data_IF_891559819894
#
_entry.id   IF_891559819894
#
_cell.length_a   1.000
_cell.length_b   1.000
_cell.length_c   1.000
_cell.angle_alpha   90.00
_cell.angle_beta   90.00
_cell.angle_gamma   90.00
#
_symmetry.space_group_name_H-M   'P 1'
#
loop_
_entity.id
_entity.type
_entity.pdbx_description
1 polymer ?
#
# COMPACT_ATOMS: atom_id res chain seq x y z
N UNK A 1 -13.76 11.91 -18.85
CA UNK A 1 -12.78 12.35 -18.50
C UNK A 1 -12.36 13.02 -17.06
N UNK A 2 -12.09 12.48 -15.85
CA UNK A 2 -11.56 13.37 -14.83
C UNK A 2 -10.00 14.08 -15.43
N UNK A 3 -11.12 15.25 -14.73
CA UNK A 3 -10.38 16.72 -14.41
C UNK A 3 -8.78 16.15 -13.98
N UNK A 4 -7.51 16.02 -14.65
CA UNK A 4 -6.60 15.84 -13.63
C UNK A 4 -6.57 17.55 -12.74
N UNK A 5 -6.62 17.25 -11.53
CA UNK A 5 -6.60 18.65 -10.51
C UNK A 5 -5.59 19.21 -11.15
N UNK A 6 -6.02 20.92 -10.95
CA UNK A 6 -4.34 21.42 -11.59
C UNK A 6 -3.87 21.67 -9.85
N UNK A 7 -2.89 20.75 -9.83
CA UNK A 7 -1.95 21.15 -8.57
C UNK A 7 -0.64 22.29 -8.91
N UNK A 8 -0.69 22.84 -8.02
CA UNK A 8 0.77 23.88 -8.46
C UNK A 8 1.93 23.52 -8.07
N UNK A 9 3.11 24.42 -8.12
CA UNK A 9 4.14 24.52 -7.51
C UNK A 9 3.95 24.54 -5.91
N UNK A 10 3.22 25.40 -5.13
CA UNK A 10 3.11 25.53 -4.15
C UNK A 10 2.34 23.95 -3.32
N UNK A 11 1.61 23.11 -4.12
CA UNK A 11 1.18 22.19 -3.57
C UNK A 11 2.34 21.02 -3.29
N UNK A 12 2.88 20.64 -4.42
CA UNK A 12 3.75 19.71 -4.22
C UNK A 12 5.02 20.27 -3.60
N UNK A 13 5.31 21.22 -3.46
CA UNK A 13 6.09 21.87 -2.29
C UNK A 13 5.92 21.16 -0.86
N UNK A 14 4.05 21.82 -0.66
CA UNK A 14 3.67 20.78 0.67
C UNK A 14 3.94 19.66 0.78
N UNK A 15 3.44 18.98 -0.46
CA UNK A 15 3.74 17.06 -0.45
C UNK A 15 4.53 16.59 0.00
N UNK A 16 6.10 17.17 -0.32
CA UNK A 16 7.65 16.57 -0.41
C UNK A 16 7.92 17.13 1.13
N UNK A 17 7.30 18.21 1.74
CA UNK A 17 7.64 17.76 3.00
C UNK A 17 7.17 16.96 3.93
N UNK A 18 5.55 16.97 3.53
CA UNK A 18 4.78 15.66 3.79
C UNK A 18 5.30 14.28 3.79
N UNK A 19 5.32 14.29 2.54
CA UNK A 19 6.34 12.44 1.93
C UNK A 19 7.39 12.76 2.93
N UNK A 20 7.98 13.38 3.56
CA UNK A 20 9.35 12.82 4.20
C UNK A 20 9.28 13.04 5.70
N UNK A 21 8.31 13.70 6.21
CA UNK A 21 7.68 13.52 7.84
C UNK A 21 6.38 13.89 7.97
N UNK A 22 5.49 13.11 7.85
CA UNK A 22 3.77 13.72 7.77
C UNK A 22 3.56 14.24 9.09
N UNK A 23 4.28 14.02 10.20
CA UNK A 23 4.36 15.13 11.03
C UNK A 23 4.78 15.96 11.65
N UNK A 24 5.55 16.78 10.39
CA UNK A 24 6.03 18.28 10.28
C UNK A 24 5.07 19.45 10.33
N UNK A 25 5.30 19.98 11.48
CA UNK A 25 4.39 21.33 11.57
C UNK A 25 4.47 21.89 10.59
N UNK A 26 2.71 22.59 10.63
CA UNK A 26 2.65 23.43 9.36
C UNK A 26 3.32 24.76 9.59
N UNK A 27 3.46 25.06 10.74
CA UNK A 27 4.43 26.49 11.00
C UNK A 27 5.63 26.74 10.36
N UNK A 28 6.34 25.25 10.48
CA UNK A 28 7.76 24.98 9.68
C UNK A 28 7.50 25.15 8.49
N UNK A 29 6.99 24.24 7.87
CA UNK A 29 6.72 24.23 6.31
C UNK A 29 6.27 25.47 5.65
N UNK A 30 5.27 26.29 6.71
CA UNK A 30 5.25 27.31 6.08
C UNK A 30 6.25 28.83 6.19
N UNK A 31 6.88 28.60 6.99
CA UNK A 31 8.27 28.57 7.48
C UNK A 31 9.34 28.78 6.24
N UNK A 32 9.33 27.83 5.59
CA UNK A 32 10.63 27.30 4.44
C UNK A 32 9.52 27.79 3.02
N UNK A 33 8.65 27.71 2.91
CA UNK A 33 7.91 28.05 1.85
C UNK A 33 7.79 29.76 1.69
N UNK A 34 8.20 30.61 2.97
CA UNK A 34 7.83 32.53 2.74
C UNK A 34 6.19 32.09 2.37
N UNK A 35 5.60 31.32 3.55
CA UNK A 35 3.84 31.36 3.21
C UNK A 35 3.15 31.37 4.73
N UNK A 36 2.04 32.35 4.85
CA UNK A 36 1.22 32.09 5.84
C UNK A 36 1.09 30.27 6.42
N UNK A 37 0.84 30.02 7.67
CA UNK A 37 0.63 28.99 8.08
C UNK A 37 -0.79 28.08 7.73
N UNK A 38 -2.03 28.93 7.96
CA UNK A 38 -2.86 29.25 7.06
C UNK A 38 -3.61 28.85 6.04
N UNK A 39 -2.33 29.38 4.98
CA UNK A 39 -2.30 29.13 3.26
C UNK A 39 -1.68 27.07 3.33
N UNK A 40 -0.94 26.89 4.41
CA UNK A 40 -0.30 25.82 3.99
C UNK A 40 -1.79 24.86 4.79
N UNK A 41 -2.43 25.19 5.62
CA UNK A 41 -3.32 24.54 6.28
C UNK A 41 -4.47 24.56 4.79
N UNK A 42 -4.94 25.66 4.64
CA UNK A 42 -5.76 25.36 3.42
C UNK A 42 -5.68 24.52 1.98
N UNK A 43 -4.56 24.78 1.86
CA UNK A 43 -3.89 23.60 0.45
C UNK A 43 -3.63 22.50 0.91
N UNK A 44 -3.51 22.20 2.11
CA UNK A 44 -3.95 20.52 2.60
C UNK A 44 -4.91 20.40 2.37
N UNK A 45 -5.99 20.97 2.96
CA UNK A 45 -7.55 20.52 3.38
C UNK A 45 -7.91 20.23 1.30
N UNK A 46 -7.62 21.16 0.66
CA UNK A 46 -7.88 21.14 -0.62
C UNK A 46 -7.32 20.15 -1.29
N UNK A 47 -6.07 19.18 -0.99
CA UNK A 47 -5.70 18.28 -1.50
C UNK A 47 -6.21 17.28 -0.86
N UNK A 48 -6.81 16.94 -0.28
CA UNK A 48 -7.67 15.96 0.93
C UNK A 48 -8.77 16.16 0.48
N UNK A 49 -9.05 17.07 0.15
CA UNK A 49 -10.58 17.19 -0.63
C UNK A 49 -10.41 16.56 -1.91
N UNK A 50 -9.74 16.60 -3.18
CA UNK A 50 -9.35 16.33 -4.14
C UNK A 50 -9.22 14.84 -4.11
N UNK A 51 -8.84 14.34 -2.94
CA UNK A 51 -7.93 12.79 -3.17
C UNK A 51 -6.52 12.76 -3.03
N UNK A 52 -6.22 13.32 -3.47
CA UNK A 52 -4.35 13.66 -3.66
C UNK A 52 -3.89 13.30 -2.41
N UNK A 53 -3.88 13.91 -1.24
CA UNK A 53 -4.09 13.13 0.22
C UNK A 53 -5.03 12.01 0.18
N UNK A 54 -4.42 10.79 0.72
CA UNK A 54 -5.42 10.04 1.45
C UNK A 54 -5.42 10.05 2.71
N UNK A 55 -4.45 10.08 3.25
CA UNK A 55 -4.09 10.08 4.62
C UNK A 55 -2.94 9.75 5.21
N UNK A 56 -2.32 9.43 6.46
CA UNK A 56 -0.74 9.48 6.82
C UNK A 56 -1.19 7.85 7.72
N UNK A 57 0.08 7.36 7.66
CA UNK A 57 0.10 6.14 8.52
C UNK A 57 1.52 6.27 9.30
N UNK A 58 1.67 4.92 10.07
CA UNK A 58 2.90 4.81 10.69
C UNK A 58 3.60 3.92 9.70
N UNK A 59 5.17 4.06 9.88
CA UNK A 59 5.74 3.22 8.84
C UNK A 59 6.48 1.99 10.13
N UNK A 60 5.71 0.84 10.31
CA UNK A 60 6.43 -0.02 11.37
C UNK A 60 7.24 -1.38 10.95
N UNK A 61 8.51 -1.55 11.70
CA UNK A 61 9.27 -2.34 11.38
C UNK A 61 9.04 -3.59 11.51
N UNK A 62 8.31 -4.73 10.92
CA UNK A 62 7.75 -5.93 10.97
C UNK A 62 8.50 -6.91 11.55
N UNK A 63 9.88 -6.78 11.51
CA UNK A 63 10.69 -7.72 12.37
C UNK A 63 11.00 -7.59 14.08
N UNK A 64 10.65 -6.16 13.88
CA UNK A 64 10.87 -5.88 15.49
C UNK A 64 9.56 -6.64 16.26
N UNK A 65 8.68 -6.96 15.82
CA UNK A 65 7.25 -7.66 15.59
C UNK A 65 7.26 -8.66 15.76
N UNK A 66 8.34 -9.80 15.41
CA UNK A 66 8.49 -11.03 15.19
C UNK A 66 7.94 -11.56 13.64
N UNK A 67 7.90 -10.62 13.22
CA UNK A 67 7.48 -10.86 11.80
C UNK A 67 8.58 -10.68 10.56
N UNK A 68 9.45 -11.55 10.53
CA UNK A 68 10.32 -11.97 9.60
C UNK A 68 10.59 -12.33 8.15
N UNK A 69 9.55 -12.86 7.70
CA UNK A 69 9.28 -12.86 6.88
C UNK A 69 8.78 -12.23 5.64
N UNK A 70 9.12 -12.15 4.52
CA UNK A 70 7.96 -11.66 3.47
C UNK A 70 8.15 -12.49 2.51
N UNK A 71 6.94 -12.39 1.85
CA UNK A 71 6.44 -13.68 0.37
C UNK A 71 5.81 -12.51 -0.32
N UNK A 72 5.92 -13.14 -1.68
CA UNK A 72 4.68 -13.11 -2.55
C UNK A 72 4.37 -13.89 -3.19
N UNK A 73 2.82 -13.78 -3.34
CA UNK A 73 2.04 -15.07 -3.82
C UNK A 73 1.21 -14.56 -4.87
N UNK A 74 1.53 -15.32 -5.94
CA UNK A 74 0.77 -15.57 -7.49
C UNK A 74 -0.53 -16.03 -6.97
N UNK A 75 -1.77 -16.21 -6.93
CA UNK A 75 -3.04 -16.57 -7.05
C UNK A 75 -3.96 -16.79 -8.38
N UNK A 76 -4.33 -18.15 -9.02
CA UNK A 76 -4.80 -18.67 -9.88
C UNK A 76 -6.46 -18.68 -9.70
N UNK A 77 -7.29 -18.20 -10.44
CA UNK A 77 -8.63 -18.86 -10.21
C UNK A 77 -9.26 -19.13 -11.34
N UNK A 78 -10.04 -20.20 -10.66
CA UNK A 78 -10.75 -20.74 -11.96
C UNK A 78 -11.34 -19.73 -12.98
N UNK A 79 -12.22 -18.52 -12.75
CA UNK A 79 -12.67 -18.13 -13.82
C UNK A 79 -12.34 -16.17 -13.14
N UNK A 80 -12.35 -15.51 -14.01
CA UNK A 80 -11.73 -14.51 -13.62
C UNK A 80 -13.13 -13.46 -13.51
N UNK A 81 -14.28 -14.35 -13.53
CA UNK A 81 -15.61 -13.93 -12.88
C UNK A 81 -15.59 -13.60 -11.52
N UNK A 82 -15.30 -14.57 -11.08
CA UNK A 82 -15.43 -14.74 -9.65
C UNK A 82 -14.13 -13.76 -8.47
N UNK A 83 -13.42 -13.07 -9.27
CA UNK A 83 -12.47 -12.06 -8.80
C UNK A 83 -12.33 -11.50 -7.23
N UNK A 84 -14.19 -10.87 -7.59
CA UNK A 84 -14.55 -10.09 -6.27
C UNK A 84 -15.16 -10.74 -5.02
N UNK A 85 -15.15 -11.82 -5.52
CA UNK A 85 -15.68 -13.12 -4.50
C UNK A 85 -14.68 -13.52 -3.31
N UNK A 86 -13.88 -13.96 -4.68
CA UNK A 86 -12.40 -14.67 -3.79
C UNK A 86 -11.39 -13.37 -2.74
N UNK A 87 -11.30 -11.96 -3.41
CA UNK A 87 -10.73 -11.18 -2.93
C UNK A 87 -10.87 -10.63 -1.71
N UNK A 88 -12.48 -10.65 -1.61
CA UNK A 88 -13.02 -10.11 -0.22
C UNK A 88 -12.70 -11.24 0.57
N UNK A 89 -12.70 -12.43 0.56
CA UNK A 89 -12.12 -14.05 1.29
C UNK A 89 -10.69 -13.46 1.76
N UNK A 90 -9.46 -13.10 0.75
CA UNK A 90 -8.35 -12.97 0.90
C UNK A 90 -8.36 -11.50 1.93
N UNK A 91 -9.14 -10.49 1.75
CA UNK A 91 -8.90 -9.35 2.72
C UNK A 91 -8.75 -10.13 3.72
N UNK A 92 -9.68 -11.31 4.65
CA UNK A 92 -9.83 -11.04 5.88
C UNK A 92 -8.65 -11.93 6.76
N UNK A 93 -7.52 -12.23 5.86
CA UNK A 93 -6.18 -12.58 6.23
C UNK A 93 -5.33 -11.82 6.82
N UNK A 94 -4.71 -11.35 7.92
CA UNK A 94 -4.34 -10.14 8.19
C UNK A 94 -2.85 -10.12 8.15
N UNK A 95 -2.00 -11.27 7.58
CA UNK A 95 -1.16 -11.40 6.80
C UNK A 95 -0.54 -11.28 5.71
N UNK A 96 -1.95 -11.06 4.93
CA UNK A 96 -2.48 -10.49 3.23
C UNK A 96 -1.93 -8.89 3.94
N UNK A 97 -0.63 -8.09 3.15
CA UNK A 97 -0.78 -6.67 3.60
C UNK A 97 -1.28 -6.27 1.83
N UNK A 98 -0.84 -6.47 1.42
CA UNK A 98 -1.32 -5.85 -0.02
C UNK A 98 -1.70 -7.32 -1.32
N UNK A 99 -2.74 -6.37 -2.03
CA UNK A 99 -2.95 -7.25 -3.38
C UNK A 99 -3.30 -6.69 -4.09
N UNK A 100 -2.96 -7.27 -5.49
CA UNK A 100 -3.41 -6.53 -6.99
C UNK A 100 -4.30 -7.74 -7.64
N UNK A 101 -5.26 -7.18 -8.48
CA UNK A 101 -5.68 -7.85 -9.77
C UNK A 101 -4.82 -7.23 -10.52
N UNK A 102 -4.41 -8.69 -11.07
CA UNK A 102 -3.15 -8.38 -12.34
C UNK A 102 -3.61 -9.01 -13.74
N UNK A 103 -2.83 -8.56 -15.07
CA UNK A 103 -3.06 -8.76 -15.83
C UNK A 103 -1.95 -10.72 -16.28
N UNK A 104 -1.90 -11.06 -17.12
CA UNK A 104 -1.17 -12.61 -16.85
C UNK A 104 -1.30 -13.90 -16.60
N UNK A 105 -0.40 -14.53 -16.21
CA UNK A 105 -0.56 -15.65 -15.53
C UNK A 105 -0.94 -15.46 -13.99
N UNK A 106 -0.82 -14.84 -13.29
CA UNK A 106 -1.62 -14.85 -11.99
C UNK A 106 -3.19 -14.25 -12.23
N UNK A 107 -3.79 -14.05 -11.64
CA UNK A 107 -5.17 -13.16 -11.37
C UNK A 107 -5.12 -12.56 -9.92
N UNK A 108 -4.23 -12.59 -9.16
CA UNK A 108 -4.25 -12.27 -8.18
C UNK A 108 -2.60 -12.00 -7.84
N UNK A 109 -2.16 -10.87 -7.65
CA UNK A 109 -0.64 -10.70 -6.88
C UNK A 109 -0.61 -10.13 -5.79
N UNK A 110 -0.32 -11.01 -4.59
CA UNK A 110 -0.68 -10.26 -3.47
C UNK A 110 0.76 -10.75 -2.53
N UNK A 111 0.95 -9.50 -1.71
CA UNK A 111 2.30 -9.43 -0.43
C UNK A 111 1.69 -9.95 0.43
N UNK A 112 2.52 -11.02 1.45
CA UNK A 112 2.11 -11.70 2.63
C UNK A 112 3.64 -11.26 3.63
N UNK A 113 3.25 -10.83 4.80
CA UNK A 113 4.25 -10.55 5.58
C UNK A 113 3.88 -11.82 6.89
N UNK A 114 4.84 -12.51 7.63
CA UNK A 114 4.48 -13.64 8.23
C UNK A 114 5.68 -13.80 9.28
N UNK A 115 5.64 -14.75 10.49
CA UNK A 115 6.82 -14.96 11.37
C UNK A 115 8.16 -15.71 10.55
N UNK A 116 7.97 -17.19 9.99
CA UNK A 116 8.36 -17.27 9.59
C UNK A 116 8.15 -18.96 8.40
N UNK A 117 8.88 -19.45 7.89
CA UNK A 117 8.57 -20.31 6.89
C UNK A 117 6.83 -21.44 7.52
N UNK A 118 7.18 -21.82 8.45
CA UNK A 118 5.90 -22.20 9.10
C UNK A 118 4.59 -21.73 8.90
N UNK A 119 4.70 -20.61 9.09
CA UNK A 119 3.36 -19.52 9.63
C UNK A 119 3.24 -19.15 7.81
N UNK A 120 4.46 -19.10 7.07
CA UNK A 120 3.87 -18.82 5.60
C UNK A 120 2.97 -20.22 5.03
N UNK A 121 3.68 -21.70 5.65
CA UNK A 121 2.79 -22.59 4.80
C UNK A 121 1.33 -22.87 5.35
N UNK A 122 1.24 -22.62 6.63
CA UNK A 122 -0.13 -22.64 7.55
C UNK A 122 -1.33 -21.70 7.20
N UNK A 123 -0.54 -19.70 6.82
CA UNK A 123 -0.92 -19.16 5.99
C UNK A 123 -1.94 -19.71 3.98
N UNK A 124 -0.77 -20.55 3.38
CA UNK A 124 -1.08 -20.49 2.08
C UNK A 124 -2.39 -21.36 2.20
N UNK A 125 -1.70 -22.73 2.98
CA UNK A 125 -2.81 -24.33 3.00
C UNK A 125 -4.05 -24.12 3.97
N UNK A 126 -4.33 -22.99 4.74
CA UNK A 126 -5.24 -23.13 5.65
C UNK A 126 -6.02 -22.23 5.68
N UNK A 127 -5.54 -21.06 4.77
CA UNK A 127 -5.98 -19.68 4.39
C UNK A 127 -6.47 -19.11 3.08
N UNK A 128 -5.32 -19.63 2.32
CA UNK A 128 -5.11 -19.69 0.84
C UNK A 128 -5.88 -20.18 0.20
N UNK A 129 -5.51 -21.36 0.07
CA UNK A 129 -5.69 -22.32 -0.63
C UNK A 129 -6.98 -22.91 -0.79
N UNK A 130 -7.99 -22.82 0.67
CA UNK A 130 -8.97 -23.18 0.60
C UNK A 130 -10.29 -22.18 0.52
N UNK A 131 -9.92 -21.08 -0.03
CA UNK A 131 -10.78 -20.07 -0.88
C UNK A 131 -11.18 -20.63 -1.51
N UNK A 132 -12.49 -21.08 -2.11
CA UNK A 132 -13.36 -21.04 -3.00
C UNK A 132 -13.27 -20.28 -4.34
N UNK A 133 -12.52 -21.37 -5.37
CA UNK A 133 -12.25 -20.62 -6.54
C UNK A 133 -11.01 -20.47 -7.01
N UNK A 134 -9.82 -20.66 -6.13
CA UNK A 134 -8.36 -21.11 -6.24
C UNK A 134 -8.07 -22.45 -6.58
N UNK A 135 -7.31 -22.40 -7.33
CA UNK A 135 -6.77 -23.41 -8.48
C UNK A 135 -5.68 -24.01 -8.17
N UNK A 136 -4.73 -22.79 -8.07
CA UNK A 136 -3.28 -22.72 -7.81
C UNK A 136 -2.80 -21.96 -6.98
N UNK A 137 -1.73 -21.90 -6.50
CA UNK A 137 -0.70 -21.04 -6.15
C UNK A 137 1.12 -20.98 -6.16
N UNK A 138 1.46 -19.82 -6.32
CA UNK A 138 3.25 -19.86 -6.44
C UNK A 138 3.69 -18.74 -5.40
N UNK A 139 4.32 -18.95 -4.73
CA UNK A 139 5.17 -18.35 -3.56
C UNK A 139 6.55 -18.14 -3.82
N UNK A 140 7.08 -16.95 -3.72
CA UNK A 140 8.34 -16.28 -3.91
C UNK A 140 8.59 -15.77 -3.02
N UNK A 141 9.79 -16.76 -1.98
CA UNK A 141 10.11 -15.57 -0.57
C UNK A 141 10.68 -14.22 -0.95
N UNK A 142 10.93 -13.13 -0.54
CA UNK A 142 11.47 -12.05 -0.27
C UNK A 142 12.63 -12.27 0.57
N UNK A 143 13.80 -12.14 -0.24
CA UNK A 143 15.29 -12.13 0.41
C UNK A 143 15.46 -10.95 1.34
N UNK A 144 14.81 -9.49 0.77
CA UNK A 144 14.84 -8.15 1.44
C UNK A 144 13.69 -7.73 0.65
N UNK A 145 13.85 -5.87 1.25
CA UNK A 145 13.05 -5.04 0.35
C UNK A 145 14.64 -4.30 0.26
N UNK A 146 14.49 -3.66 -1.14
CA UNK A 146 15.84 -3.26 -1.45
C UNK A 146 15.89 -1.16 -2.00
N UNK A 147 14.16 -1.74 -2.38
CA UNK A 147 13.83 -0.31 -2.74
C UNK A 147 11.96 -0.33 -2.29
N UNK A 148 12.13 0.85 -1.46
CA UNK A 148 10.82 1.60 -0.55
C UNK A 148 10.81 2.87 -0.82
N UNK A 149 9.80 3.50 -1.67
CA UNK A 149 9.75 5.31 -1.71
C UNK A 149 8.61 5.24 -2.49
N UNK A 150 8.07 6.83 -2.32
CA UNK A 150 7.27 7.30 -2.49
C UNK A 150 7.25 7.74 -4.16
N UNK A 151 6.01 7.44 -4.43
CA UNK A 151 6.02 8.21 -6.39
C UNK A 151 7.32 9.88 -6.52
N UNK A 152 7.74 10.06 -6.86
CA UNK A 152 7.99 11.28 -7.47
C UNK A 152 7.24 12.50 -7.80
N UNK A 153 6.81 13.89 -7.08
CA UNK A 153 6.28 14.86 -6.84
C UNK A 153 6.59 15.79 -7.61
N UNK A 154 7.08 15.76 -9.39
CA UNK A 154 7.73 16.55 -9.69
C UNK A 154 6.73 17.53 -10.60
#
# INVERSE_FOLDING_TARGET
>A
MDKLHEIDKLDREIMNYLVQDAKIPYTEIAKNLIVSPGTIHVRIKKLESMGIIQGSTLIINPSKLGYDLTAFIGIYLSKGSIYNEVIKEINTIPEIVEAHYTTGSYSIFAKIICKNTSHLRDIINDKVQVVNGVIRTETIISLGESIKKQIPLA
#
